data_IF_805377842245
#
_entry.id   IF_805377842245
#
_cell.length_a   1.000
_cell.length_b   1.000
_cell.length_c   1.000
_cell.angle_alpha   90.00
_cell.angle_beta   90.00
_cell.angle_gamma   90.00
#
_symmetry.space_group_name_H-M   'P 1'
#
loop_
_entity.id
_entity.type
_entity.pdbx_description
1 polymer ?
#
# COMPACT_ATOMS: atom_id res chain seq x y z
N UNK A 1 7.19 -25.93 1.46
CA UNK A 1 6.28 -25.80 2.35
C UNK A 1 4.61 -27.14 2.00
N UNK A 2 4.17 -26.64 0.73
CA UNK A 2 2.95 -27.62 0.16
C UNK A 2 3.82 -29.15 0.34
N UNK A 3 4.88 -29.49 0.31
CA UNK A 3 5.12 -30.82 0.47
C UNK A 3 5.42 -31.09 1.98
N UNK A 4 5.65 -30.68 2.79
CA UNK A 4 5.82 -30.86 4.25
C UNK A 4 4.41 -30.58 4.94
N UNK A 5 3.55 -30.04 4.20
CA UNK A 5 2.11 -30.06 4.98
C UNK A 5 1.33 -31.78 4.33
N UNK A 6 1.58 -31.73 3.18
CA UNK A 6 1.41 -33.36 2.87
C UNK A 6 1.99 -34.31 3.84
N UNK A 7 3.27 -33.82 3.99
CA UNK A 7 3.61 -35.42 4.91
C UNK A 7 3.29 -35.21 6.33
N UNK A 8 3.21 -34.08 6.90
CA UNK A 8 2.41 -33.66 8.25
C UNK A 8 1.10 -34.49 7.75
N UNK A 9 0.32 -34.68 7.25
CA UNK A 9 -0.62 -34.68 6.84
C UNK A 9 -1.32 -36.48 6.75
N UNK A 10 -0.21 -36.91 6.44
CA UNK A 10 0.16 -38.44 6.41
C UNK A 10 0.87 -39.05 7.47
N UNK A 11 1.67 -38.29 7.85
CA UNK A 11 2.53 -39.12 9.25
C UNK A 11 1.97 -38.64 10.59
N UNK A 12 1.85 -37.35 10.89
CA UNK A 12 1.14 -36.78 12.15
C UNK A 12 -0.02 -37.05 12.49
N UNK A 13 -0.52 -37.56 13.92
CA UNK A 13 -1.44 -37.34 14.60
C UNK A 13 -2.89 -36.33 14.09
N UNK A 14 -4.27 -36.73 14.66
CA UNK A 14 -5.06 -34.93 14.57
C UNK A 14 -4.39 -33.82 15.01
N UNK A 15 -4.49 -33.09 14.20
CA UNK A 15 -3.95 -31.03 14.68
C UNK A 15 -4.22 -30.67 13.26
N UNK A 16 -4.81 -29.02 13.59
CA UNK A 16 -4.70 -28.26 12.18
C UNK A 16 -2.85 -27.63 12.18
N UNK A 17 -2.96 -27.46 10.70
CA UNK A 17 -1.16 -26.78 10.05
C UNK A 17 -1.53 -25.24 9.65
N UNK A 18 -0.96 -24.54 10.60
CA UNK A 18 -0.63 -22.88 10.52
C UNK A 18 0.91 -23.27 9.88
N UNK A 19 0.20 -22.57 8.07
CA UNK A 19 2.05 -22.11 7.14
C UNK A 19 2.24 -20.98 7.29
N UNK A 20 3.32 -20.23 7.63
CA UNK A 20 3.95 -19.19 7.64
C UNK A 20 4.35 -18.67 5.62
N UNK A 21 4.03 -17.60 5.03
CA UNK A 21 4.42 -17.49 3.92
C UNK A 21 4.35 -15.72 3.72
N UNK A 22 4.88 -15.27 2.79
CA UNK A 22 5.34 -13.98 2.67
C UNK A 22 4.10 -12.79 2.46
N UNK A 23 3.46 -13.14 1.34
CA UNK A 23 2.98 -12.48 0.91
C UNK A 23 1.03 -13.46 -0.09
N UNK A 24 -0.03 -12.40 -0.67
CA UNK A 24 -0.93 -12.93 -0.71
C UNK A 24 -0.64 -13.90 -2.13
N UNK A 25 -0.33 -13.60 -3.03
CA UNK A 25 0.13 -14.13 -4.11
C UNK A 25 1.11 -15.63 -3.86
N UNK A 26 2.07 -16.05 -2.81
CA UNK A 26 2.19 -17.00 -2.96
C UNK A 26 1.12 -17.81 -1.98
N UNK A 27 0.40 -17.21 -1.19
CA UNK A 27 -0.77 -17.79 -0.38
C UNK A 27 -1.96 -18.47 -1.66
N UNK A 28 -2.06 -17.73 -2.36
CA UNK A 28 -2.86 -18.18 -3.42
C UNK A 28 -2.73 -19.49 -4.12
N UNK A 29 -1.49 -19.26 -4.35
CA UNK A 29 -1.02 -20.55 -5.17
C UNK A 29 -0.97 -21.54 -4.37
N UNK A 30 -0.59 -21.53 -2.94
CA UNK A 30 -0.10 -22.81 -2.15
C UNK A 30 -1.70 -23.70 -1.68
N UNK A 31 -2.73 -22.43 -1.46
CA UNK A 31 -4.13 -23.25 -1.54
C UNK A 31 -4.68 -23.82 -2.65
N UNK A 32 -4.33 -23.42 -3.58
CA UNK A 32 -4.59 -24.16 -5.37
C UNK A 32 -4.31 -25.32 -5.25
N UNK A 33 -2.64 -25.24 -5.25
CA UNK A 33 -2.24 -26.64 -4.70
C UNK A 33 -2.52 -27.82 -3.68
N UNK A 34 -2.75 -27.07 -2.80
CA UNK A 34 -3.04 -27.80 -1.49
C UNK A 34 -4.25 -28.58 -2.08
N UNK A 35 -5.94 -28.14 -2.82
CA UNK A 35 -6.70 -28.57 -3.26
C UNK A 35 -6.71 -29.65 -4.29
N UNK A 36 -5.47 -29.39 -5.62
CA UNK A 36 -5.00 -30.31 -6.41
C UNK A 36 -5.11 -31.46 -5.70
N UNK A 37 -3.57 -31.42 -5.00
CA UNK A 37 -3.13 -32.57 -4.20
C UNK A 37 -3.82 -33.42 -3.18
N UNK A 38 -4.59 -32.45 -2.97
CA UNK A 38 -6.06 -33.25 -2.24
C UNK A 38 -6.71 -34.14 -2.46
N UNK A 39 -6.94 -34.35 -3.77
CA UNK A 39 -7.46 -35.27 -4.33
C UNK A 39 -6.88 -36.64 -4.42
N UNK A 40 -6.06 -36.59 -4.80
CA UNK A 40 -4.87 -37.74 -5.08
C UNK A 40 -4.48 -38.40 -3.75
N UNK A 41 -4.73 -37.85 -2.64
CA UNK A 41 -4.50 -38.73 -1.17
C UNK A 41 -4.99 -39.63 -0.74
N UNK A 42 -4.53 -40.54 -0.07
CA UNK A 42 -4.52 -41.90 -0.02
C UNK A 42 -5.71 -42.02 1.04
N UNK A 43 -7.07 -42.29 1.02
CA UNK A 43 -8.10 -42.96 1.47
C UNK A 43 -8.44 -42.68 3.08
N UNK A 44 -7.09 -43.12 3.48
CA UNK A 44 -6.54 -43.38 4.99
C UNK A 44 -6.00 -42.11 5.63
N UNK A 45 -5.56 -41.39 4.64
CA UNK A 45 -5.24 -39.68 5.41
C UNK A 45 -6.81 -38.91 5.80
N UNK A 46 -6.99 -37.93 6.82
CA UNK A 46 -7.46 -36.66 6.82
C UNK A 46 -7.66 -36.25 5.32
N UNK A 47 -8.73 -35.62 4.95
CA UNK A 47 -9.00 -34.21 3.73
C UNK A 47 -8.78 -33.38 4.44
N UNK A 48 -7.69 -32.78 3.60
CA UNK A 48 -7.10 -31.58 3.74
C UNK A 48 -8.32 -30.62 3.50
N UNK A 49 -8.33 -29.44 3.97
CA UNK A 49 -8.90 -28.11 3.90
C UNK A 49 -8.27 -26.71 4.01
N UNK A 50 -8.22 -26.54 2.69
CA UNK A 50 -7.13 -25.49 2.99
C UNK A 50 -7.61 -23.79 3.32
N UNK A 51 -7.36 -23.21 3.13
CA UNK A 51 -8.18 -21.56 3.82
C UNK A 51 -6.62 -20.37 4.02
N UNK A 52 -6.82 -19.17 2.64
CA UNK A 52 -6.26 -18.00 3.04
C UNK A 52 -6.13 -17.36 4.20
N UNK A 53 -5.70 -16.56 5.05
CA UNK A 53 -5.24 -15.62 5.67
C UNK A 53 -4.11 -14.61 5.94
N UNK A 54 -4.69 -13.51 4.91
CA UNK A 54 -3.97 -12.74 4.86
C UNK A 54 -5.03 -10.97 4.90
N UNK A 55 -4.31 -9.74 5.39
CA UNK A 55 -4.66 -8.35 5.66
C UNK A 55 -5.39 -8.14 4.57
N UNK A 56 -5.43 -8.16 3.53
CA UNK A 56 -6.47 -7.66 2.08
C UNK A 56 -7.40 -8.67 2.04
N UNK A 57 -7.32 -9.88 2.80
CA UNK A 57 -8.28 -10.82 2.37
C UNK A 57 -10.07 -10.19 3.36
N UNK A 58 -11.36 -10.38 3.17
CA UNK A 58 -12.79 -10.19 3.13
C UNK A 58 -13.18 -10.83 4.69
N UNK A 59 -12.99 -10.37 5.32
CA UNK A 59 -13.37 -10.75 6.70
C UNK A 59 -14.46 -11.94 7.25
N UNK A 60 -15.58 -12.28 6.06
CA UNK A 60 -16.09 -13.50 5.81
C UNK A 60 -15.32 -14.63 5.80
N UNK A 61 -14.44 -14.48 4.95
CA UNK A 61 -13.42 -15.54 4.72
C UNK A 61 -12.67 -15.67 5.80
N UNK A 62 -12.04 -14.21 6.34
CA UNK A 62 -10.97 -14.73 7.54
C UNK A 62 -11.69 -15.55 9.23
N UNK A 63 -13.42 -15.39 8.80
CA UNK A 63 -13.81 -16.15 9.83
C UNK A 63 -13.95 -17.47 9.76
N UNK A 64 -13.90 -17.75 8.41
CA UNK A 64 -13.87 -19.34 8.24
C UNK A 64 -12.50 -20.13 8.68
N UNK A 65 -11.04 -19.68 9.29
CA UNK A 65 -10.00 -19.93 9.82
C UNK A 65 -10.29 -20.38 11.21
N UNK A 66 -11.36 -19.67 11.94
CA UNK A 66 -11.99 -20.39 13.49
C UNK A 66 -13.06 -21.21 12.97
N UNK A 67 -13.82 -21.40 12.53
CA UNK A 67 -14.63 -22.60 12.00
C UNK A 67 -14.09 -23.66 12.84
N UNK A 68 -14.64 -24.57 13.27
CA UNK A 68 -14.43 -26.05 13.68
C UNK A 68 -14.89 -27.08 12.33
N UNK A 69 -13.49 -27.74 12.00
CA UNK A 69 -13.95 -28.53 10.60
C UNK A 69 -14.66 -29.96 11.12
N UNK A 70 -15.55 -30.48 10.41
CA UNK A 70 -15.90 -32.29 10.86
C UNK A 70 -15.28 -33.09 10.93
N UNK A 71 -15.29 -33.84 11.88
CA UNK A 71 -14.22 -35.03 11.74
C UNK A 71 -13.45 -35.88 10.32
N UNK A 72 -12.62 -36.24 10.22
CA UNK A 72 -11.44 -36.69 9.30
C UNK A 72 -11.17 -35.78 8.54
N UNK A 73 -11.80 -34.43 9.21
CA UNK A 73 -10.63 -33.08 7.84
C UNK A 73 -9.77 -32.38 8.76
N UNK A 74 -8.39 -32.00 7.97
CA UNK A 74 -7.65 -31.36 8.89
C UNK A 74 -7.49 -30.03 8.24
N UNK A 75 -7.75 -28.94 9.02
CA UNK A 75 -7.53 -27.24 8.11
C UNK A 75 -5.74 -27.18 8.05
N UNK A 76 -5.73 -26.35 6.89
CA UNK A 76 -4.01 -26.25 6.62
C UNK A 76 -4.64 -24.55 6.30
N UNK A 77 -4.02 -23.58 6.98
CA UNK A 77 -4.21 -22.30 7.07
C UNK A 77 -2.93 -21.51 6.62
N UNK A 78 -2.95 -20.70 5.65
CA UNK A 78 -1.87 -20.23 4.36
C UNK A 78 -1.74 -18.97 4.97
N UNK A 79 -0.60 -18.05 5.84
CA UNK A 79 -1.38 -17.06 6.64
C UNK A 79 0.17 -16.25 6.61
N UNK A 80 -0.35 -14.54 6.41
CA UNK A 80 1.06 -13.78 6.37
C UNK A 80 1.67 -13.74 8.04
N UNK A 81 2.28 -12.57 8.52
CA UNK A 81 2.75 -12.20 9.94
C UNK A 81 1.37 -12.16 10.44
N UNK A 82 0.21 -12.04 10.03
CA UNK A 82 -0.77 -11.88 10.51
C UNK A 82 -1.64 -12.75 11.81
N UNK A 83 -0.81 -14.13 11.43
CA UNK A 83 -0.78 -15.21 12.29
C UNK A 83 0.06 -14.72 13.66
N UNK A 84 1.00 -14.32 13.17
CA UNK A 84 1.71 -13.95 14.24
C UNK A 84 1.81 -13.48 15.77
N UNK A 85 0.99 -12.24 15.99
CA UNK A 85 0.59 -12.01 17.20
C UNK A 85 -1.16 -11.72 17.44
N UNK A 86 -1.44 -11.15 16.41
CA UNK A 86 -2.94 -10.82 16.38
C UNK A 86 -4.10 -11.74 16.65
N UNK A 87 -4.03 -13.39 16.44
CA UNK A 87 -5.18 -13.82 16.17
C UNK A 87 -4.35 -15.16 17.20
N UNK A 88 -5.74 -15.89 17.61
CA UNK A 88 -5.47 -17.09 18.15
C UNK A 88 -6.47 -18.22 17.24
N UNK A 89 -5.69 -19.05 17.06
CA UNK A 89 -6.72 -20.31 15.84
C UNK A 89 -6.53 -21.20 16.52
N UNK A 90 -7.42 -21.85 17.40
CA UNK A 90 -7.95 -22.71 17.71
C UNK A 90 -7.75 -24.28 17.03
N UNK A 91 -7.12 -25.22 17.45
CA UNK A 91 -6.85 -26.52 17.15
C UNK A 91 -5.51 -26.55 16.21
N UNK A 92 -4.71 -25.52 15.69
CA UNK A 92 -3.36 -25.73 15.15
C UNK A 92 -2.40 -26.03 16.23
N UNK A 93 -1.65 -27.55 15.98
CA UNK A 93 -0.89 -28.46 16.64
C UNK A 93 0.70 -28.08 15.67
N UNK A 94 0.32 -28.17 14.32
CA UNK A 94 1.66 -27.91 13.44
C UNK A 94 1.75 -26.57 12.81
N UNK A 95 3.13 -26.29 13.27
CA UNK A 95 3.66 -24.75 12.42
C UNK A 95 4.31 -25.62 11.30
N UNK A 96 4.20 -24.71 9.79
CA UNK A 96 5.60 -24.73 9.27
C UNK A 96 5.99 -23.52 8.48
N UNK A 97 7.27 -23.02 8.97
CA UNK A 97 7.47 -21.43 9.08
C UNK A 97 8.76 -21.95 8.00
N UNK A 98 8.27 -20.70 7.00
CA UNK A 98 9.29 -20.43 5.26
C UNK A 98 9.90 -19.58 5.66
N UNK A 99 10.59 -19.00 7.27
CA UNK A 99 11.33 -17.75 7.81
C UNK A 99 11.59 -16.63 6.43
N UNK A 100 10.33 -16.23 5.54
CA UNK A 100 10.36 -15.24 5.14
C UNK A 100 9.03 -14.40 5.40
N UNK A 101 9.57 -12.75 5.45
CA UNK A 101 8.19 -11.64 5.50
C UNK A 101 8.01 -10.70 4.30
N UNK A 102 7.18 -9.65 4.19
CA UNK A 102 7.09 -8.80 3.22
C UNK A 102 7.56 -7.68 3.96
N UNK A 103 7.87 -6.87 4.01
CA UNK A 103 8.35 -5.63 4.95
C UNK A 103 8.41 -4.38 3.95
N UNK A 104 8.39 -3.28 4.88
CA UNK A 104 8.61 -1.73 3.59
C UNK A 104 9.74 -1.62 3.60
N UNK A 105 10.36 -1.16 3.11
CA UNK A 105 11.96 -0.80 3.44
C UNK A 105 12.09 0.91 2.83
N UNK A 106 12.90 1.44 3.56
CA UNK A 106 12.42 2.98 2.74
C UNK A 106 14.00 2.93 2.62
N UNK A 107 14.47 3.23 1.05
CA UNK A 107 15.69 3.05 0.53
C UNK A 107 16.29 4.66 0.20
N UNK A 108 17.33 4.43 1.42
CA UNK A 108 18.10 6.36 1.33
C UNK A 108 18.69 7.14 0.31
N UNK A 109 19.07 6.01 -0.77
CA UNK A 109 19.68 6.77 -1.94
C UNK A 109 19.02 6.73 -3.34
N UNK A 110 17.58 5.81 -2.98
CA UNK A 110 16.47 5.91 -3.86
C UNK A 110 15.39 6.76 -3.77
N UNK A 111 15.86 7.50 -2.41
CA UNK A 111 14.16 8.41 -1.99
C UNK A 111 12.66 7.91 -2.12
N UNK A 112 12.79 6.21 -2.33
CA UNK A 112 11.67 5.95 -2.16
C UNK A 112 11.51 4.66 -1.02
N UNK A 113 10.05 4.29 -0.90
CA UNK A 113 9.59 2.84 -0.05
C UNK A 113 9.60 1.89 -1.33
N UNK A 114 10.17 0.93 -0.99
CA UNK A 114 10.05 -0.20 -1.57
C UNK A 114 9.47 -1.55 -0.93
N UNK A 115 8.44 -2.22 -0.92
CA UNK A 115 8.55 -3.49 -0.59
C UNK A 115 9.26 -4.53 -0.68
N UNK A 116 9.44 -5.35 0.40
CA UNK A 116 11.13 -6.24 -0.05
C UNK A 116 10.45 -8.08 0.90
N UNK A 117 10.78 -8.88 0.20
CA UNK A 117 10.35 -9.83 0.72
C UNK A 117 12.46 -10.09 1.90
N UNK A 118 11.97 -10.14 2.85
CA UNK A 118 13.19 -10.37 3.88
C UNK A 118 13.12 -11.73 5.00
N UNK A 119 14.05 -12.03 5.40
CA UNK A 119 14.24 -13.23 6.23
C UNK A 119 13.40 -12.58 7.81
N UNK A 120 12.91 -13.44 8.59
CA UNK A 120 12.63 -12.71 9.87
C UNK A 120 13.40 -12.70 10.77
N UNK A 121 13.31 -12.19 12.22
CA UNK A 121 13.93 -12.15 13.64
C UNK A 121 13.73 -13.58 14.21
N UNK A 122 14.57 -13.78 15.15
CA UNK A 122 14.62 -15.30 15.92
C UNK A 122 13.22 -14.79 16.60
N UNK A 123 13.23 -13.67 17.26
CA UNK A 123 11.90 -13.62 18.30
C UNK A 123 10.86 -14.18 17.11
N UNK A 124 10.39 -13.16 16.19
CA UNK A 124 9.50 -13.58 15.31
C UNK A 124 9.52 -14.90 15.01
N UNK A 125 10.02 -15.74 14.77
CA UNK A 125 10.34 -17.17 14.08
C UNK A 125 9.63 -18.12 15.79
N UNK A 126 10.31 -17.46 16.84
CA UNK A 126 9.96 -18.32 17.82
C UNK A 126 8.27 -18.07 18.38
N UNK A 127 7.87 -16.80 18.36
CA UNK A 127 6.30 -16.34 18.41
C UNK A 127 5.69 -17.35 16.65
N UNK A 128 6.25 -17.01 16.13
CA UNK A 128 5.43 -18.43 15.00
C UNK A 128 5.52 -19.75 15.67
N UNK A 129 6.86 -20.37 15.93
CA UNK A 129 6.81 -21.59 16.78
C UNK A 129 5.71 -22.03 17.95
N UNK A 130 5.35 -20.69 18.33
CA UNK A 130 4.36 -20.78 19.55
C UNK A 130 3.32 -20.96 19.28
N UNK A 131 3.03 -20.58 17.71
CA UNK A 131 1.48 -21.06 17.72
C UNK A 131 1.21 -22.54 17.38
N UNK A 132 1.80 -23.19 17.47
CA UNK A 132 2.24 -24.79 17.54
C UNK A 132 1.52 -25.09 19.27
N UNK A 133 1.97 -24.47 20.05
CA UNK A 133 2.26 -24.94 21.69
C UNK A 133 1.02 -24.33 22.69
N UNK A 134 0.18 -23.77 21.91
CA UNK A 134 -0.75 -23.04 22.68
C UNK A 134 -2.06 -23.64 23.53
N UNK A 135 -2.82 -24.95 22.64
CA UNK A 135 -3.64 -25.56 23.18
C UNK A 135 -2.99 -27.40 24.19
N UNK A 136 -1.98 -27.18 22.97
CA UNK A 136 -1.10 -28.95 22.90
C UNK A 136 -0.11 -28.78 22.61
N UNK A 137 0.81 -30.10 23.19
CA UNK A 137 2.20 -30.09 22.57
C UNK A 137 1.89 -30.25 21.03
N UNK A 138 2.52 -29.43 20.32
CA UNK A 138 2.88 -29.47 18.94
C UNK A 138 4.26 -29.41 18.35
N UNK A 139 4.13 -29.22 16.75
CA UNK A 139 5.42 -29.23 16.41
C UNK A 139 5.67 -27.90 15.30
N UNK A 140 7.04 -27.53 15.19
CA UNK A 140 7.11 -26.31 14.34
C UNK A 140 8.35 -27.31 13.38
N UNK A 141 8.00 -26.78 12.01
CA UNK A 141 8.69 -27.41 11.09
C UNK A 141 9.46 -25.83 10.12
N UNK A 142 10.73 -25.69 10.46
CA UNK A 142 11.43 -24.93 10.21
C UNK A 142 12.17 -25.42 8.72
N UNK A 143 11.63 -24.45 7.69
CA UNK A 143 12.23 -24.93 6.30
C UNK A 143 13.66 -24.21 5.97
N UNK A 144 14.26 -23.47 7.12
CA UNK A 144 16.16 -23.19 6.98
C UNK A 144 16.55 -23.94 7.95
N UNK A 145 18.00 -24.02 7.62
CA UNK A 145 18.80 -24.79 8.36
C UNK A 145 19.11 -24.04 9.99
N UNK A 146 19.42 -24.91 10.85
CA UNK A 146 19.98 -24.27 12.49
C UNK A 146 20.51 -23.29 12.31
N UNK A 147 21.95 -23.15 11.35
CA UNK A 147 22.80 -22.76 10.86
C UNK A 147 22.03 -21.28 10.17
N UNK A 148 21.39 -21.37 9.40
CA UNK A 148 20.71 -20.06 8.96
C UNK A 148 19.81 -19.29 10.51
N UNK A 149 19.39 -20.15 11.12
CA UNK A 149 18.35 -19.19 12.24
C UNK A 149 19.55 -18.74 13.02
N UNK A 150 20.58 -19.14 13.54
CA UNK A 150 21.63 -18.50 13.95
C UNK A 150 22.30 -16.86 13.79
N UNK A 151 22.35 -17.07 12.12
CA UNK A 151 22.37 -15.82 11.45
C UNK A 151 21.40 -14.80 11.54
N UNK A 152 20.09 -15.45 12.09
CA UNK A 152 19.08 -14.17 12.04
C UNK A 152 19.07 -13.43 12.84
N UNK A 153 18.73 -12.05 12.86
CA UNK A 153 18.42 -10.87 13.94
C UNK A 153 17.56 -11.42 15.38
N UNK A 154 18.42 -11.14 16.39
CA UNK A 154 17.23 -11.38 17.47
C UNK A 154 16.20 -10.57 17.55
N UNK A 155 15.94 -9.61 17.25
CA UNK A 155 15.13 -8.67 17.24
C UNK A 155 14.40 -8.62 16.19
N UNK A 156 12.87 -7.91 15.69
CA UNK A 156 12.91 -7.49 14.77
C UNK A 156 12.87 -5.79 14.73
N UNK A 157 13.62 -5.55 13.87
CA UNK A 157 13.93 -4.02 13.53
C UNK A 157 12.78 -2.47 13.78
N UNK A 158 12.73 -2.16 15.11
CA UNK A 158 11.40 -1.00 14.88
C UNK A 158 11.09 -0.41 13.17
N UNK A 159 10.32 0.04 13.26
CA UNK A 159 9.38 0.45 12.45
C UNK A 159 9.99 2.25 11.57
N UNK A 160 9.89 2.77 12.56
CA UNK A 160 10.48 4.47 12.63
C UNK A 160 12.32 4.23 12.28
N UNK A 161 12.60 3.15 12.39
CA UNK A 161 14.29 2.81 11.68
C UNK A 161 14.20 2.63 10.11
N UNK A 162 13.32 1.70 9.78
CA UNK A 162 13.08 1.57 8.53
C UNK A 162 12.34 2.00 7.37
N UNK A 163 11.53 3.26 7.35
CA UNK A 163 10.27 4.19 6.71
C UNK A 163 10.49 4.92 7.09
N UNK A 164 9.62 6.24 6.00
CA UNK A 164 9.59 7.17 6.01
C UNK A 164 9.40 7.95 7.24
N UNK A 165 9.98 9.01 7.90
CA UNK A 165 9.70 9.82 9.06
C UNK A 165 8.99 11.16 9.00
N UNK A 166 8.62 11.86 7.63
CA UNK A 166 7.88 12.62 7.28
C UNK A 166 6.60 12.79 8.07
N UNK A 167 5.82 11.77 7.89
CA UNK A 167 4.54 12.28 8.82
C UNK A 167 4.48 11.59 10.23
N UNK A 168 5.67 11.55 10.74
CA UNK A 168 5.54 11.66 12.52
C UNK A 168 6.46 12.77 12.40
N UNK A 169 7.67 13.53 12.09
CA UNK A 169 7.16 14.78 12.21
C UNK A 169 6.72 15.75 12.49
N UNK A 170 5.56 16.07 10.84
CA UNK A 170 4.63 16.75 10.50
C UNK A 170 3.87 16.40 11.94
N UNK A 171 3.52 15.33 12.54
CA UNK A 171 2.69 15.01 13.85
C UNK A 171 3.63 16.09 14.84
N UNK A 172 4.50 15.84 14.78
CA UNK A 172 5.25 16.39 16.28
C UNK A 172 5.08 17.85 15.63
N UNK A 173 5.72 18.64 14.60
CA UNK A 173 5.49 20.40 14.59
C UNK A 173 4.70 20.74 15.08
N UNK A 174 3.42 19.50 14.22
CA UNK A 174 1.93 20.12 14.60
C UNK A 174 1.29 20.52 16.38
N UNK A 175 2.04 18.87 16.94
CA UNK A 175 1.53 19.39 18.23
C UNK A 175 2.57 20.46 19.09
N UNK A 176 3.22 20.78 18.10
CA UNK A 176 4.02 22.31 19.07
C UNK A 176 5.09 21.93 18.84
N UNK A 177 6.01 20.88 18.91
CA UNK A 177 7.40 20.65 19.09
C UNK A 177 7.92 20.78 18.18
N UNK A 178 8.69 22.01 17.84
CA UNK A 178 9.19 22.65 17.06
C UNK A 178 10.97 22.32 16.94
N UNK A 179 11.75 21.53 18.05
CA UNK A 179 13.00 20.96 17.51
C UNK A 179 12.88 19.22 17.78
N UNK A 180 12.68 18.62 16.36
CA UNK A 180 12.21 17.68 16.00
C UNK A 180 13.77 16.76 16.40
N UNK A 181 14.99 17.74 16.54
CA UNK A 181 16.27 17.18 15.93
C UNK A 181 16.54 16.27 17.24
N UNK A 182 16.02 17.18 18.20
CA UNK A 182 16.64 16.90 19.78
C UNK A 182 15.44 16.32 20.86
N UNK A 183 14.11 16.15 19.89
CA UNK A 183 13.17 15.05 20.60
C UNK A 183 13.62 13.76 20.55
N UNK A 184 12.92 13.63 22.28
CA UNK A 184 13.55 12.31 23.13
C UNK A 184 12.52 11.18 22.01
N UNK A 185 13.12 10.68 20.87
CA UNK A 185 12.41 8.93 20.92
C UNK A 185 12.68 8.04 21.07
N UNK A 186 11.98 6.96 21.65
CA UNK A 186 12.30 5.39 22.69
C UNK A 186 13.21 4.92 21.33
N UNK A 187 12.91 5.09 20.49
CA UNK A 187 14.26 4.84 19.08
C UNK A 187 14.46 5.79 18.05
N UNK A 188 15.79 6.45 18.11
CA UNK A 188 15.33 7.50 17.07
C UNK A 188 15.56 6.85 15.39
N UNK A 189 15.27 7.27 14.41
CA UNK A 189 15.02 7.29 13.01
C UNK A 189 16.81 7.68 12.94
N UNK A 190 17.50 8.76 13.27
CA UNK A 190 18.48 9.04 12.76
C UNK A 190 18.66 10.68 12.52
N UNK A 191 19.17 11.46 12.67
CA UNK A 191 19.39 13.07 12.09
C UNK A 191 19.40 12.79 10.61
N UNK A 192 20.12 12.20 9.90
CA UNK A 192 19.87 11.96 8.31
C UNK A 192 18.42 11.97 8.08
N UNK A 193 17.94 10.70 8.65
CA UNK A 193 16.50 10.49 8.49
C UNK A 193 15.30 11.99 8.85
N UNK A 194 15.66 12.36 9.97
CA UNK A 194 15.11 13.54 10.10
C UNK A 194 15.13 15.00 9.40
N UNK A 195 16.30 14.98 8.92
CA UNK A 195 16.75 16.25 8.26
C UNK A 195 16.31 16.05 6.58
N UNK A 196 16.38 14.66 6.27
CA UNK A 196 15.85 14.28 5.01
C UNK A 196 14.13 14.24 4.79
N UNK A 197 13.21 14.28 5.87
CA UNK A 197 12.32 14.55 6.12
C UNK A 197 11.81 15.49 6.08
N UNK A 198 12.41 16.75 7.04
CA UNK A 198 12.35 18.25 7.05
C UNK A 198 12.49 18.69 5.74
N UNK A 199 13.29 18.21 5.16
CA UNK A 199 13.71 18.92 3.81
C UNK A 199 12.57 18.53 2.80
N UNK A 200 12.19 17.32 3.00
CA UNK A 200 10.85 17.10 2.28
C UNK A 200 9.57 17.50 2.49
N UNK A 201 9.47 17.64 3.56
CA UNK A 201 7.91 18.29 4.39
C UNK A 201 7.95 20.14 3.52
N UNK A 202 9.67 20.46 3.89
CA UNK A 202 9.96 22.03 3.07
C UNK A 202 9.52 22.44 1.82
N UNK A 203 10.13 21.42 1.00
CA UNK A 203 9.81 20.99 -0.43
C UNK A 203 8.56 20.84 -0.82
N UNK A 204 7.87 20.56 -0.09
CA UNK A 204 6.30 20.00 0.33
C UNK A 204 5.41 21.38 0.27
N UNK A 205 5.78 22.20 0.82
CA UNK A 205 5.62 23.52 1.32
C UNK A 205 4.52 23.26 2.38
N UNK A 206 4.65 22.04 2.74
CA UNK A 206 3.96 21.44 4.03
C UNK A 206 4.25 21.97 5.25
N UNK A 207 5.81 22.55 5.42
CA UNK A 207 6.08 23.69 6.05
C UNK A 207 6.40 24.83 5.63
N UNK A 208 6.34 25.87 6.02
CA UNK A 208 6.61 27.38 5.84
C UNK A 208 8.52 27.33 5.63
N UNK A 209 9.00 28.82 5.01
CA UNK A 209 10.13 28.81 5.39
C UNK A 209 10.59 28.87 7.37
N UNK A 210 9.36 29.65 8.25
CA UNK A 210 9.37 29.62 9.06
C UNK A 210 9.36 28.02 10.38
N UNK A 211 9.04 26.95 9.41
CA UNK A 211 9.01 26.21 9.62
C UNK A 211 7.57 25.18 10.30
N UNK A 212 6.63 26.51 10.44
CA UNK A 212 4.99 26.48 10.60
C UNK A 212 3.76 25.26 9.70
N UNK A 213 3.05 24.33 9.72
CA UNK A 213 2.38 24.08 8.59
C UNK A 213 1.71 25.02 7.97
N UNK A 214 1.74 24.95 6.67
CA UNK A 214 0.75 25.64 6.03
C UNK A 214 -0.39 25.31 5.26
N UNK A 215 -1.54 26.30 5.02
CA UNK A 215 -3.03 26.07 4.53
C UNK A 215 -2.90 26.33 3.29
N UNK A 216 -3.10 24.96 2.73
CA UNK A 216 -2.87 24.49 1.29
C UNK A 216 -5.39 24.27 0.99
N UNK A 217 -5.15 25.23 0.19
CA UNK A 217 -6.43 25.27 -0.39
C UNK A 217 -7.63 24.03 -1.17
N UNK A 218 -6.66 23.01 -1.19
CA UNK A 218 -7.29 22.04 -2.19
C UNK A 218 -7.68 20.95 -1.22
N UNK A 219 -7.76 21.24 0.55
CA UNK A 219 -8.02 20.33 1.30
C UNK A 219 -8.87 19.11 0.85
N UNK A 220 -10.47 19.60 0.57
CA UNK A 220 -11.00 18.70 0.55
C UNK A 220 -11.05 17.49 -0.71
N UNK A 221 -10.27 17.95 -1.85
CA UNK A 221 -10.20 16.50 -2.94
C UNK A 221 -8.85 16.14 -2.96
N UNK A 222 -8.06 16.63 -2.02
CA UNK A 222 -7.01 15.85 -1.71
C UNK A 222 -7.18 14.88 -0.32
N UNK A 223 -7.82 15.23 0.40
CA UNK A 223 -8.58 14.12 1.42
C UNK A 223 -9.04 12.73 0.31
N UNK A 224 -10.45 13.13 -0.13
CA UNK A 224 -10.71 11.92 -1.18
C UNK A 224 -9.98 11.53 -1.68
N UNK A 225 -8.50 11.80 -2.50
CA UNK A 225 -7.77 11.17 -3.20
C UNK A 225 -6.65 10.47 -2.43
N UNK A 226 -6.65 10.65 -1.19
CA UNK A 226 -6.01 10.18 0.00
C UNK A 226 -6.15 9.32 0.11
N UNK A 227 -7.82 9.36 0.52
CA UNK A 227 -8.35 8.36 0.80
C UNK A 227 -8.70 6.95 0.18
N UNK A 228 -8.98 7.29 -1.15
CA UNK A 228 -8.82 6.06 -1.96
C UNK A 228 -7.28 5.51 -2.26
N UNK A 229 -6.26 6.42 -2.20
CA UNK A 229 -4.76 5.83 -2.42
C UNK A 229 -4.21 4.95 -0.93
N UNK A 230 -5.03 4.74 0.46
CA UNK A 230 -4.73 4.54 1.67
C UNK A 230 -5.82 3.06 1.56
N UNK A 231 -6.54 2.41 0.42
CA UNK A 231 -7.32 1.61 0.41
C UNK A 231 -6.58 0.11 -0.56
N UNK A 232 -5.85 -0.68 -0.33
CA UNK A 232 -5.48 -1.35 -1.18
C UNK A 232 -6.02 -1.94 -2.24
N UNK A 233 -5.31 -2.45 -3.38
CA UNK A 233 -6.31 -3.07 -4.66
C UNK A 233 -7.91 -1.99 -4.55
N UNK A 234 -7.96 -0.99 -4.67
CA UNK A 234 -9.00 -0.32 -4.86
C UNK A 234 -9.68 -0.84 -5.99
N UNK A 235 -9.08 -0.66 -7.09
CA UNK A 235 -9.29 -0.94 -8.69
C UNK A 235 -8.35 -2.21 -8.95
N UNK A 236 -9.71 -2.72 -9.02
CA UNK A 236 -9.86 -4.36 -9.35
C UNK A 236 -9.03 -4.87 -10.99
N UNK A 237 -8.08 -5.06 -10.67
CA UNK A 237 -7.62 -6.39 -12.31
C UNK A 237 -8.99 -6.60 -13.14
N UNK A 238 -9.63 -6.44 -13.91
CA UNK A 238 -11.26 -6.90 -14.37
C UNK A 238 -10.24 -8.10 -15.25
N UNK A 239 -10.38 -9.99 -15.54
CA UNK A 239 -10.44 -10.40 -16.71
C UNK A 239 -10.09 -10.02 -17.73
N UNK A 240 -9.21 -10.80 -18.54
CA UNK A 240 -9.03 -9.99 -19.77
C UNK A 240 -9.75 -9.96 -20.60
N UNK A 241 -10.89 -10.42 -21.33
CA UNK A 241 -11.91 -10.74 -21.88
C UNK A 241 -12.88 -9.41 -21.92
N UNK A 242 -12.64 -8.71 -20.38
CA UNK A 242 -14.09 -7.59 -20.23
C UNK A 242 -12.69 -6.64 -19.96
N UNK A 243 -11.76 -6.57 -19.90
CA UNK A 243 -10.46 -5.40 -19.33
C UNK A 243 -10.23 -3.91 -20.41
N UNK A 244 -11.11 -4.15 -22.22
CA UNK A 244 -11.17 -2.94 -22.68
C UNK A 244 -12.37 -2.33 -22.34
N UNK A 245 -13.86 -3.30 -22.15
CA UNK A 245 -14.87 -2.97 -22.09
C UNK A 245 -14.61 -2.29 -20.79
N UNK A 246 -14.50 -2.37 -19.49
CA UNK A 246 -14.22 -1.75 -18.13
C UNK A 246 -13.21 -0.58 -18.01
N UNK A 247 -12.44 -1.00 -19.20
CA UNK A 247 -11.16 0.46 -18.86
C UNK A 247 -12.05 1.52 -20.01
N UNK A 248 -12.68 1.06 -20.68
CA UNK A 248 -13.59 1.83 -21.83
C UNK A 248 -14.38 2.83 -20.73
N UNK A 249 -15.72 1.86 -20.25
CA UNK A 249 -16.35 2.78 -19.24
C UNK A 249 -15.76 3.38 -18.12
N UNK A 250 -14.35 3.57 -17.79
CA UNK A 250 -14.15 4.24 -16.65
C UNK A 250 -13.18 5.53 -17.32
N UNK A 251 -12.61 4.95 -18.66
CA UNK A 251 -12.89 6.54 -19.15
C UNK A 251 -14.03 7.61 -19.64
N UNK A 252 -15.24 6.88 -19.77
CA UNK A 252 -16.31 7.54 -20.00
C UNK A 252 -16.59 8.38 -18.55
N UNK A 253 -16.70 7.96 -17.55
CA UNK A 253 -17.25 8.19 -16.85
C UNK A 253 -15.97 9.19 -16.12
N UNK A 254 -15.13 9.14 -16.38
CA UNK A 254 -13.26 9.44 -15.71
C UNK A 254 -13.14 10.44 -16.94
N UNK A 255 -13.81 11.61 -17.53
CA UNK A 255 -13.44 12.73 -18.24
C UNK A 255 -11.72 13.14 -17.57
N UNK A 256 -11.73 13.87 -16.36
CA UNK A 256 -10.83 14.25 -15.89
C UNK A 256 -9.73 13.58 -15.58
N UNK A 257 -10.32 12.35 -15.21
CA UNK A 257 -8.93 10.89 -15.09
C UNK A 257 -8.34 10.87 -16.98
N UNK A 258 -9.08 11.35 -17.63
CA UNK A 258 -8.32 10.97 -19.42
C UNK A 258 -7.36 12.21 -19.41
N UNK A 259 -7.45 13.30 -19.05
CA UNK A 259 -6.76 14.50 -19.16
C UNK A 259 -5.91 14.74 -18.09
N UNK A 260 -5.87 14.35 -16.62
CA UNK A 260 -5.34 14.83 -15.58
C UNK A 260 -4.78 13.64 -15.03
N UNK A 261 -4.69 12.37 -15.48
CA UNK A 261 -3.83 10.84 -14.61
C UNK A 261 -5.49 10.32 -13.82
N UNK A 262 -4.34 9.36 -13.19
CA UNK A 262 -4.70 8.02 -12.10
C UNK A 262 -5.49 9.21 -10.81
N UNK A 263 -4.62 10.02 -10.51
CA UNK A 263 -5.46 10.56 -9.35
C UNK A 263 -6.85 11.37 -9.50
N UNK A 264 -6.82 11.83 -10.61
CA UNK A 264 -8.11 12.76 -11.14
C UNK A 264 -9.14 11.74 -11.28
N UNK A 265 -8.92 10.29 -12.05
CA UNK A 265 -9.58 8.98 -12.02
C UNK A 265 -10.23 8.84 -10.74
N UNK A 266 -9.31 8.64 -9.77
CA UNK A 266 -9.54 8.11 -8.58
C UNK A 266 -10.55 9.52 -7.73
N UNK A 267 -10.12 10.46 -7.86
CA UNK A 267 -11.37 11.70 -7.17
C UNK A 267 -12.78 11.64 -7.90
N UNK A 268 -12.75 11.46 -9.23
CA UNK A 268 -14.43 11.57 -10.27
C UNK A 268 -14.65 10.03 -9.85
N UNK A 269 -14.06 9.05 -9.54
CA UNK A 269 -14.69 7.63 -9.09
C UNK A 269 -15.40 7.48 -8.08
N UNK A 270 -14.49 8.60 -6.65
CA UNK A 270 -15.31 8.20 -5.89
C UNK A 270 -16.90 9.64 -5.35
N UNK A 271 -16.41 10.83 -5.99
CA UNK A 271 -17.50 11.29 -6.17
C UNK A 271 -18.59 10.50 -7.06
N UNK A 272 -18.28 9.73 -8.17
CA UNK A 272 -19.67 8.91 -8.65
C UNK A 272 -20.37 7.92 -7.58
N UNK A 273 -19.35 7.67 -6.95
CA UNK A 273 -19.79 6.57 -6.11
C UNK A 273 -20.83 7.81 -4.88
N UNK A 274 -20.37 7.98 -4.41
CA UNK A 274 -20.90 9.46 -3.52
C UNK A 274 -22.18 9.17 -4.21
N UNK A 275 -22.78 10.52 -5.00
CA UNK A 275 -23.68 10.27 -5.61
C UNK A 275 -24.92 9.17 -5.34
N UNK A 276 -24.19 8.32 -5.65
CA UNK A 276 -25.20 6.80 -5.97
C UNK A 276 -25.97 6.45 -4.73
N UNK A 277 -26.82 7.17 -4.39
CA UNK A 277 -27.95 6.73 -3.05
C UNK A 277 -28.36 4.95 -2.91
N UNK A 278 -28.67 4.80 -4.00
CA UNK A 278 -28.91 3.59 -3.60
C UNK A 278 -28.22 2.62 -3.36
N UNK A 279 -27.56 1.44 -2.65
CA UNK A 279 -27.10 0.46 -1.86
C UNK A 279 -27.11 -0.99 -3.34
N UNK A 280 -27.73 -0.70 -3.76
CA UNK A 280 -27.77 -2.11 -4.49
C UNK A 280 -26.88 -1.70 -5.85
N UNK A 281 -27.49 -0.64 -6.31
CA UNK A 281 -26.83 0.48 -7.82
C UNK A 281 -25.96 0.98 -6.90
N UNK A 282 -25.40 0.82 -6.27
CA UNK A 282 -24.11 1.33 -5.77
C UNK A 282 -23.24 -0.02 -6.10
N UNK A 283 -23.39 -1.39 -5.41
CA UNK A 283 -22.66 -2.35 -5.95
C UNK A 283 -22.73 -2.77 -6.81
N UNK A 284 -23.44 -2.67 -7.77
CA UNK A 284 -23.43 -2.69 -9.41
C UNK A 284 -22.83 -1.75 -10.27
N UNK A 285 -22.80 -0.59 -9.65
CA UNK A 285 -21.64 0.80 -10.10
C UNK A 285 -20.23 0.00 -10.09
N UNK A 286 -19.94 -0.46 -8.89
CA UNK A 286 -18.70 -0.44 -8.40
C UNK A 286 -18.08 -2.13 -9.47
N UNK A 287 -18.84 -3.33 -9.60
CA UNK A 287 -18.57 -4.08 -9.98
C UNK A 287 -18.55 -4.05 -11.75
N UNK A 288 -19.51 -2.68 -12.53
CA UNK A 288 -19.54 -2.61 -13.53
C UNK A 288 -18.11 -1.98 -14.09
N UNK A 289 -17.76 -0.76 -13.24
CA UNK A 289 -16.11 -0.35 -13.59
C UNK A 289 -15.12 -1.43 -12.54
N UNK A 290 -15.28 -2.33 -12.12
CA UNK A 290 -14.15 -3.53 -11.51
C UNK A 290 -13.74 -2.64 -10.59
N UNK A 291 -14.53 -1.77 -9.40
CA UNK A 291 -13.78 -0.91 -8.26
C UNK A 291 -14.31 -2.12 -6.90
N UNK A 292 -13.49 -2.24 -6.25
CA UNK A 292 -13.89 -2.91 -5.02
C UNK A 292 -15.22 -2.04 -4.35
N UNK A 293 -16.22 -2.56 -4.51
CA UNK A 293 -17.52 -2.17 -3.31
C UNK A 293 -16.93 -2.31 -1.74
N UNK A 294 -16.45 -3.13 -1.19
CA UNK A 294 -16.18 -3.08 0.20
C UNK A 294 -15.14 -1.95 0.58
N UNK A 295 -13.98 -2.02 -0.68
CA UNK A 295 -12.61 -0.91 -0.88
C UNK A 295 -13.69 0.80 -0.46
N UNK A 296 -14.54 0.90 -1.41
CA UNK A 296 -15.35 2.05 -1.51
C UNK A 296 -15.95 2.79 -0.57
N UNK A 297 -16.43 1.37 0.20
CA UNK A 297 -16.94 1.44 1.56
C UNK A 297 -16.04 2.21 3.15
N UNK A 298 -14.88 1.68 2.46
CA UNK A 298 -13.73 1.75 3.35
C UNK A 298 -13.19 3.46 3.23
N UNK A 299 -13.24 3.75 2.30
CA UNK A 299 -12.36 4.88 1.61
C UNK A 299 -13.68 5.90 1.85
N UNK A 300 -14.77 5.75 2.11
CA UNK A 300 -15.88 6.95 3.00
C UNK A 300 -15.65 7.13 4.63
N UNK A 301 -14.86 5.78 4.98
CA UNK A 301 -14.95 5.74 6.78
C UNK A 301 -13.44 6.59 6.66
N UNK A 302 -12.47 5.76 6.33
CA UNK A 302 -11.14 7.10 6.06
C UNK A 302 -11.31 8.36 5.75
N UNK A 303 -11.99 8.67 5.09
CA UNK A 303 -12.21 10.13 4.22
C UNK A 303 -12.90 11.22 5.68
N UNK A 304 -13.78 10.49 6.46
CA UNK A 304 -14.69 10.74 7.68
C UNK A 304 -13.66 11.00 8.86
N UNK A 305 -12.78 9.83 8.22
CA UNK A 305 -11.63 10.09 9.41
C UNK A 305 -10.74 11.34 9.42
N UNK A 306 -10.31 11.30 8.11
CA UNK A 306 -9.27 12.28 7.94
C UNK A 306 -9.93 13.87 8.19
N UNK A 307 -11.28 13.76 7.99
CA UNK A 307 -11.64 15.04 8.12
C UNK A 307 -12.07 15.52 9.07
N UNK A 308 -12.51 14.81 10.26
CA UNK A 308 -12.52 15.02 11.78
C UNK A 308 -11.42 15.19 12.15
N UNK A 309 -9.96 14.79 11.72
CA UNK A 309 -8.80 14.62 12.33
C UNK A 309 -8.29 16.05 12.02
N UNK A 310 -8.39 16.91 10.39
CA UNK A 310 -8.49 18.01 9.77
C UNK A 310 -9.11 19.44 10.55
N UNK A 311 -10.51 18.99 10.90
CA UNK A 311 -11.01 19.64 11.92
C UNK A 311 -10.95 20.08 13.55
N UNK A 312 -9.93 18.72 13.73
CA UNK A 312 -9.32 18.78 15.25
C UNK A 312 -8.21 19.98 15.20
N UNK A 313 -7.62 20.13 14.23
CA UNK A 313 -6.42 20.47 13.90
C UNK A 313 -6.69 21.92 13.06
N UNK A 314 -8.15 22.20 13.26
CA UNK A 314 -7.76 23.48 12.69
C UNK A 314 -7.76 24.45 13.70
N UNK A 315 -7.33 25.77 13.04
CA UNK A 315 -6.36 26.96 14.20
C UNK A 315 -7.69 27.73 13.93
N UNK A 316 -7.71 29.22 14.58
CA UNK A 316 -8.53 29.91 14.46
C UNK A 316 -7.97 31.04 13.80
N UNK A 317 -6.84 30.66 13.29
CA UNK A 317 -6.42 31.57 12.21
C UNK A 317 -6.84 31.09 10.46
N UNK A 318 -7.30 30.09 10.73
CA UNK A 318 -8.07 29.42 9.06
C UNK A 318 -8.48 28.00 9.50
N UNK A 319 -9.99 28.62 9.72
CA UNK A 319 -10.85 27.98 10.13
C UNK A 319 -11.46 26.82 8.64
N UNK A 320 -11.49 25.69 9.20
CA UNK A 320 -11.20 24.74 7.91
C UNK A 320 -13.11 24.41 7.98
N UNK A 321 -13.92 24.85 7.21
CA UNK A 321 -15.42 24.65 6.76
C UNK A 321 -15.50 23.64 5.90
N UNK A 322 -15.71 22.31 6.02
CA UNK A 322 -16.00 21.21 5.03
C UNK A 322 -17.53 21.09 3.98
N UNK A 323 -18.05 22.08 5.00
CA UNK A 323 -19.60 22.56 4.65
C UNK A 323 -19.91 23.02 3.73
N UNK A 324 -19.09 24.15 4.03
CA UNK A 324 -18.86 25.41 2.64
C UNK A 324 -17.93 24.98 1.23
N UNK A 325 -16.99 24.20 1.20
CA UNK A 325 -16.25 23.64 0.51
C UNK A 325 -17.37 22.59 -0.30
N UNK A 326 -18.18 22.10 0.25
CA UNK A 326 -19.11 20.60 0.11
C UNK A 326 -20.47 21.76 -0.86
N UNK A 327 -20.76 22.77 -0.43
CA UNK A 327 -21.95 23.65 -0.82
C UNK A 327 -21.46 24.62 -1.90
N UNK A 328 -20.20 25.23 -2.00
CA UNK A 328 -19.99 25.76 -2.89
C UNK A 328 -20.09 24.77 -4.59
N UNK A 329 -21.05 25.68 -5.53
CA UNK A 329 -21.62 24.82 -6.90
C UNK A 329 -20.67 24.30 -7.99
N UNK A 330 -20.76 23.21 -7.95
CA UNK A 330 -19.87 22.33 -8.73
C UNK A 330 -20.44 22.76 -10.38
N UNK A 331 -19.68 24.32 -10.62
CA UNK A 331 -19.94 24.94 -11.79
C UNK A 331 -18.34 25.93 -12.06
N UNK A 332 -17.84 26.34 -10.90
CA UNK A 332 -16.44 26.59 -10.68
C UNK A 332 -15.51 25.21 -10.59
N UNK A 333 -15.17 25.04 -12.02
CA UNK A 333 -14.00 24.25 -12.37
C UNK A 333 -13.46 23.75 -11.40
N UNK A 334 -13.16 22.47 -10.53
CA UNK A 334 -12.26 21.94 -10.01
C UNK A 334 -11.02 21.88 -10.79
N UNK A 335 -10.20 22.98 -9.77
CA UNK A 335 -9.05 23.52 -10.52
C UNK A 335 -7.73 21.92 -10.18
N UNK A 336 -8.01 21.08 -11.66
CA UNK A 336 -7.11 19.59 -11.02
C UNK A 336 -5.49 19.64 -11.28
N UNK A 337 -5.32 20.97 -11.75
CA UNK A 337 -3.76 21.84 -11.78
C UNK A 337 -3.30 21.89 -10.32
N UNK A 338 -4.30 22.45 -9.37
CA UNK A 338 -3.71 22.62 -8.77
C UNK A 338 -4.01 21.62 -6.96
N UNK A 339 -4.89 21.04 -7.66
CA UNK A 339 -5.02 19.26 -6.96
C UNK A 339 -3.08 18.59 -7.16
N UNK A 340 -3.12 18.74 -8.53
CA UNK A 340 -1.87 17.84 -8.79
C UNK A 340 -0.79 18.54 -8.30
N UNK A 341 -0.43 19.56 -8.75
CA UNK A 341 0.41 20.77 -7.95
C UNK A 341 0.88 20.34 -6.38
N UNK A 342 -0.20 19.98 -5.75
CA UNK A 342 -0.37 20.02 -4.20
C UNK A 342 0.42 18.30 -4.15
N UNK A 343 -0.15 17.20 -5.18
CA UNK A 343 0.05 16.09 -4.87
C UNK A 343 1.79 16.12 -5.86
N UNK A 344 1.90 16.61 -6.53
CA UNK A 344 3.52 16.86 -7.27
C UNK A 344 4.54 17.46 -5.82
N UNK A 345 3.78 18.50 -4.95
CA UNK A 345 4.59 18.59 -3.93
C UNK A 345 5.27 17.45 -2.89
N UNK A 346 4.17 16.60 -2.53
CA UNK A 346 4.39 15.40 -1.83
C UNK A 346 4.96 14.21 -2.50
N UNK A 347 4.87 13.55 -3.87
CA UNK A 347 5.60 12.86 -4.46
C UNK A 347 6.99 14.03 -5.96
N UNK A 348 7.49 14.46 -5.17
CA UNK A 348 8.83 14.98 -5.82
C UNK A 348 9.46 13.97 -6.30
N UNK A 349 9.94 13.35 -5.48
CA UNK A 349 10.84 12.08 -5.85
C UNK A 349 10.21 11.11 -6.95
N UNK A 350 9.04 10.73 -6.58
CA UNK A 350 8.46 10.00 -7.81
C UNK A 350 8.12 10.48 -9.22
N UNK A 351 8.88 11.10 -9.48
CA UNK A 351 8.55 12.45 -11.12
C UNK A 351 9.86 11.61 -11.95
N UNK A 352 9.02 11.50 -13.13
CA UNK A 352 10.11 11.12 -14.31
C UNK A 352 10.00 12.10 -15.44
N UNK A 353 10.59 11.87 -16.47
CA UNK A 353 11.28 12.95 -17.92
C UNK A 353 10.66 11.81 -18.84
N UNK A 354 10.25 12.18 -19.74
CA UNK A 354 9.77 10.97 -21.51
C UNK A 354 11.18 11.29 -21.85
N UNK A 355 11.49 10.23 -22.54
CA UNK A 355 12.32 9.88 -23.57
C UNK A 355 11.69 9.48 -24.83
N UNK A 356 12.70 9.70 -25.82
CA UNK A 356 12.27 9.74 -27.55
C UNK A 356 11.54 8.10 -27.34
N UNK A 357 12.22 7.16 -26.66
CA UNK A 357 11.48 5.99 -26.86
C UNK A 357 10.63 5.50 -26.06
N UNK A 358 9.87 6.36 -25.89
CA UNK A 358 8.17 6.19 -25.17
C UNK A 358 8.18 5.48 -23.10
N UNK A 359 9.78 5.65 -22.71
CA UNK A 359 10.41 5.54 -21.57
C UNK A 359 10.24 6.76 -21.15
N UNK A 360 10.36 6.84 -19.25
CA UNK A 360 10.42 7.24 -18.32
C UNK A 360 12.03 7.47 -17.97
N UNK A 361 12.36 9.06 -17.77
CA UNK A 361 14.00 8.71 -16.97
C UNK A 361 13.89 9.37 -15.43
N UNK A 362 13.60 8.61 -14.27
CA UNK A 362 13.19 9.48 -13.34
C UNK A 362 14.40 10.48 -13.02
N UNK A 363 13.74 11.88 -12.06
CA UNK A 363 14.16 12.72 -11.80
C UNK A 363 15.61 12.54 -10.97
N UNK A 364 15.36 11.62 -9.76
CA UNK A 364 15.67 11.45 -8.62
C UNK A 364 17.06 10.66 -8.98
N UNK A 365 16.92 9.32 -9.55
CA UNK A 365 18.13 8.48 -9.81
C UNK A 365 18.31 7.82 -10.96
N UNK A 366 18.03 8.49 -12.22
CA UNK A 366 18.32 8.28 -13.60
C UNK A 366 17.60 7.16 -14.01
N UNK A 367 17.12 6.40 -13.31
CA UNK A 367 16.27 4.81 -13.99
C UNK A 367 15.14 5.02 -14.68
N UNK A 368 15.79 4.34 -15.76
CA UNK A 368 14.23 4.22 -16.39
C UNK A 368 13.67 3.42 -16.65
N UNK A 369 12.40 3.63 -16.38
CA UNK A 369 11.07 2.78 -16.45
C UNK A 369 9.72 3.26 -17.25
N UNK A 370 8.58 2.54 -17.65
CA UNK A 370 7.28 2.36 -17.84
C UNK A 370 6.57 2.89 -17.57
N UNK A 371 5.18 3.39 -18.04
CA UNK A 371 4.32 4.03 -17.44
C UNK A 371 3.46 2.40 -17.53
N UNK A 372 2.97 2.04 -16.18
CA UNK A 372 2.07 0.69 -15.99
C UNK A 372 1.27 0.71 -16.85
N UNK A 373 0.40 -1.26 -17.09
CA UNK A 373 -0.52 -0.93 -18.51
C UNK A 373 -1.66 -0.71 -17.75
N UNK A 374 -2.20 -0.75 -16.24
CA UNK A 374 -3.29 -0.46 -15.16
C UNK A 374 -3.88 1.13 -15.21
N UNK A 375 -2.75 2.46 -15.75
CA UNK A 375 -2.77 3.28 -15.82
C UNK A 375 -3.69 3.70 -17.29
N UNK A 376 -4.47 4.98 -16.78
CA UNK A 376 -5.05 5.62 -18.05
C UNK A 376 -4.24 6.60 -18.93
N UNK A 377 -2.66 6.79 -17.91
CA UNK A 377 -1.52 7.27 -18.82
C UNK A 377 -1.16 6.49 -19.74
N UNK A 378 -1.22 4.71 -19.92
CA UNK A 378 -0.52 3.81 -20.71
C UNK A 378 -0.64 4.23 -22.15
N UNK A 379 0.27 4.02 -23.07
CA UNK A 379 0.31 4.55 -24.45
C UNK A 379 0.29 5.57 -24.98
N UNK A 380 0.35 7.13 -23.84
CA UNK A 380 0.06 8.01 -24.07
C UNK A 380 1.33 8.91 -24.01
N UNK A 381 2.01 9.79 -24.63
CA UNK A 381 3.49 10.49 -24.55
C UNK A 381 2.87 12.02 -23.81
N UNK A 382 3.79 11.60 -23.03
CA UNK A 382 3.57 13.19 -22.10
C UNK A 382 5.06 13.48 -21.76
N UNK A 383 5.63 14.71 -21.74
CA UNK A 383 6.56 15.02 -21.34
C UNK A 383 7.42 14.68 -20.16
N UNK A 384 6.33 15.05 -18.98
CA UNK A 384 6.75 14.56 -17.43
C UNK A 384 5.55 13.71 -16.90
N UNK A 385 5.79 12.98 -16.38
CA UNK A 385 5.23 12.21 -15.37
C UNK A 385 5.25 12.06 -13.54
N UNK A 386 4.26 12.26 -12.95
CA UNK A 386 4.33 12.34 -11.24
C UNK A 386 3.32 10.58 -11.31
N UNK A 387 4.06 9.53 -10.22
CA UNK A 387 3.76 8.57 -10.13
C UNK A 387 3.53 8.63 -8.51
N UNK A 388 2.86 7.37 -7.88
CA UNK A 388 2.80 7.17 -6.79
C UNK A 388 3.18 5.96 -6.02
N UNK A 389 3.75 5.27 -6.98
CA UNK A 389 4.19 4.08 -6.90
C UNK A 389 5.22 2.86 -8.30
N UNK A 390 6.31 2.97 -7.37
CA UNK A 390 7.25 2.45 -8.34
C UNK A 390 7.02 0.70 -8.27
N UNK A 391 7.18 -0.01 -9.55
CA UNK A 391 7.28 -1.71 -9.20
C UNK A 391 7.85 -1.89 -10.20
N UNK A 392 8.78 -2.95 -9.18
CA UNK A 392 9.90 -3.19 -10.58
C UNK A 392 9.07 -4.85 -10.35
N UNK A 393 9.28 -5.75 -12.03
CA UNK A 393 9.14 -7.02 -12.54
C UNK A 393 10.46 -7.57 -13.52
N UNK A 394 10.11 -7.44 -14.53
CA UNK A 394 10.93 -7.23 -15.71
C UNK A 394 11.94 -6.39 -15.94
N UNK A 395 11.05 -5.00 -15.67
CA UNK A 395 11.17 -3.97 -15.42
C UNK A 395 10.82 -2.88 -15.07
N UNK A 396 11.02 -1.84 -14.41
CA UNK A 396 10.70 -0.86 -13.74
C UNK A 396 9.17 0.01 -14.29
N UNK A 397 8.54 -0.30 -13.44
CA UNK A 397 7.20 0.64 -14.49
C UNK A 397 6.52 1.52 -13.06
N UNK A 398 5.89 2.65 -13.38
CA UNK A 398 5.37 3.42 -12.55
C UNK A 398 3.90 3.15 -12.41
N UNK A 399 3.40 3.53 -11.61
CA UNK A 399 1.95 2.99 -11.29
C UNK A 399 1.11 4.53 -10.85
N UNK A 400 -0.46 4.61 -10.76
CA UNK A 400 -0.93 5.39 -10.23
C UNK A 400 -0.30 7.08 -10.92
N UNK A 401 -0.43 7.34 -12.15
CA UNK A 401 0.25 8.22 -13.31
C UNK A 401 -0.34 9.04 -13.27
N UNK A 402 0.04 10.46 -13.09
CA UNK A 402 -0.93 11.95 -13.66
C UNK A 402 0.68 12.26 -14.46
N UNK A 403 -0.06 13.07 -15.47
CA UNK A 403 1.00 14.13 -16.37
C UNK A 403 1.52 15.68 -15.41
N UNK A 404 2.74 15.80 -15.38
CA UNK A 404 2.80 17.24 -15.08
C UNK A 404 3.49 18.04 -16.11
N UNK A 405 3.34 19.41 -15.77
CA UNK A 405 4.12 20.29 -16.31
C UNK A 405 5.94 20.35 -16.05
N UNK A 406 6.61 20.50 -17.13
CA UNK A 406 7.32 20.61 -16.73
C UNK A 406 8.07 22.30 -15.78
N UNK A 407 7.43 23.35 -16.20
CA UNK A 407 6.96 24.76 -15.16
C UNK A 407 6.97 24.03 -13.90
N UNK A 408 6.10 23.44 -13.63
CA UNK A 408 6.04 23.14 -12.42
C UNK A 408 6.98 22.45 -11.32
N UNK A 409 7.36 21.57 -12.11
CA UNK A 409 8.78 20.82 -11.44
C UNK A 409 9.59 21.72 -11.13
N UNK A 410 9.78 22.77 -11.97
CA UNK A 410 10.96 23.77 -11.96
C UNK A 410 10.46 24.91 -10.99
N UNK A 411 9.25 25.50 -10.77
CA UNK A 411 8.73 25.96 -9.47
C UNK A 411 8.97 25.52 -8.14
N UNK A 412 8.63 24.51 -8.35
CA UNK A 412 8.20 23.04 -6.54
C UNK A 412 9.90 22.64 -6.40
N UNK A 413 10.71 22.20 -7.65
CA UNK A 413 11.85 21.96 -7.15
C UNK A 413 12.90 22.24 -8.49
N UNK A 414 13.18 23.38 -8.05
CA UNK A 414 14.61 24.00 -9.14
C UNK A 414 15.70 22.81 -9.24
N UNK A 415 16.34 22.42 -8.23
CA UNK A 415 17.18 21.84 -7.73
C UNK A 415 17.30 20.75 -8.37
N UNK A 416 16.84 20.01 -8.76
CA UNK A 416 16.33 18.38 -9.02
C UNK A 416 16.22 18.48 -11.17
N UNK A 417 15.88 19.44 -11.59
CA UNK A 417 16.19 19.73 -13.23
C UNK A 417 17.36 20.05 -13.15
N UNK A 418 18.50 20.51 -12.74
CA UNK A 418 19.81 20.83 -13.06
C UNK A 418 19.70 22.42 -13.39
N UNK A 419 20.40 23.31 -12.87
CA UNK A 419 20.68 24.82 -13.46
C UNK A 419 21.67 24.49 -15.15
N UNK A 420 20.86 24.47 -15.90
CA UNK A 420 21.06 25.21 -16.59
C UNK A 420 21.58 26.50 -16.64
N UNK A 421 22.50 26.90 -16.24
CA UNK A 421 23.23 28.36 -16.00
C UNK A 421 22.97 29.10 -17.22
N UNK A 422 22.13 29.61 -17.79
CA UNK A 422 21.75 30.45 -19.10
C UNK A 422 23.05 31.42 -18.70
N UNK A 423 24.35 31.32 -19.31
CA UNK A 423 25.24 32.53 -19.45
C UNK A 423 24.30 33.52 -20.28
N UNK A 424 24.20 34.30 -20.05
CA UNK A 424 23.48 35.55 -20.98
C UNK A 424 25.18 36.75 -20.73
N UNK A 425 25.96 36.15 -21.67
CA UNK A 425 26.53 37.04 -22.12
C UNK A 425 25.45 38.14 -23.06
N UNK A 426 25.21 39.25 -22.55
CA UNK A 426 25.52 40.84 -23.45
C UNK A 426 25.84 41.91 -22.00
#
# INVERSE_FOLDING_TARGET
AVQTVIQINSSEPTGDILVFLPGQEEIDKSVDMINELALQLSKNAPLLVALPLYASLPPAKQQQVFEKLPPRRRKVIFATNVAETSLTISGVKYVVDTGLRKVKVWKHDLGLDTLLTTPISQASANQRMGRAGRESAGKCYRLFTEESYMELSKQTEPEILRCDVASAILMLKKAGINDVLNFQWLQSPGKKAIVASLMKLYSLKALGDDGKITSLGVLSPCIDIVSCLSIENLLLNPHPEKRDEVNELRRNLCAQGVIYGDLAMLKQMFDGYQKIKNKHERKQWCKDIAVNSRGMKNVAEVRKQLRRYMLAFSTNDSPIDFDYEDQENRENQLDMKQVLKCFLRGYIGNTALGMPDRRYRTVVNGQTISIHPSSMMFGRRVEAIMYTEYVFTTKGYARTVCPIELSWLQEIAPHYLGRRVTSNED
#
